data_IF_870280151965
#
_entry.id   IF_870280151965
#
_cell.length_a   1.000
_cell.length_b   1.000
_cell.length_c   1.000
_cell.angle_alpha   90.00
_cell.angle_beta   90.00
_cell.angle_gamma   90.00
#
_symmetry.space_group_name_H-M   'P 1'
#
loop_
_entity.id
_entity.type
_entity.pdbx_description
1 polymer ?
#
# COMPACT_ATOMS: atom_id res chain seq x y z
N UNK A 1 31.55 40.17 52.17
CA UNK A 1 30.64 39.67 53.54
C UNK A 1 29.80 38.53 53.07
N UNK A 2 30.26 36.96 53.16
CA UNK A 2 29.77 36.31 54.67
C UNK A 2 27.85 35.73 54.56
N UNK A 3 27.68 34.66 54.61
CA UNK A 3 28.38 33.41 54.79
C UNK A 3 27.56 32.34 53.84
N UNK A 4 27.69 31.11 53.64
CA UNK A 4 28.81 29.91 54.13
C UNK A 4 28.20 29.41 55.26
N UNK A 5 27.97 28.20 55.92
CA UNK A 5 28.72 26.86 55.54
C UNK A 5 27.37 25.63 55.59
N UNK A 6 28.04 24.59 55.73
CA UNK A 6 27.71 23.43 54.74
C UNK A 6 27.50 21.92 55.05
N UNK A 7 27.08 21.08 53.98
CA UNK A 7 27.46 19.43 54.49
C UNK A 7 27.25 18.51 55.67
N UNK A 8 26.46 17.61 55.25
CA UNK A 8 27.02 15.93 55.43
C UNK A 8 26.10 14.87 54.77
N UNK A 9 26.48 14.10 53.88
CA UNK A 9 27.12 12.84 54.16
C UNK A 9 26.54 11.72 54.86
N UNK A 10 26.40 10.63 53.87
CA UNK A 10 26.43 9.78 53.20
C UNK A 10 26.26 7.93 52.80
N UNK A 11 26.31 7.58 51.58
CA UNK A 11 26.44 6.18 50.98
C UNK A 11 26.47 5.15 52.17
N UNK A 12 25.99 3.88 51.48
CA UNK A 12 25.37 3.06 50.35
C UNK A 12 25.46 1.52 50.36
N UNK A 13 24.90 0.92 50.23
CA UNK A 13 24.27 -0.99 49.63
C UNK A 13 23.23 -1.19 49.28
N UNK A 14 23.26 -2.44 48.31
CA UNK A 14 23.89 -3.20 47.76
C UNK A 14 23.42 -3.81 46.61
N UNK A 15 24.62 -4.38 45.88
CA UNK A 15 24.05 -4.89 44.34
C UNK A 15 23.79 -6.71 44.54
N UNK A 16 22.96 -6.73 43.68
CA UNK A 16 22.36 -7.71 43.61
C UNK A 16 22.78 -8.71 41.89
N UNK A 17 23.15 -9.68 42.17
CA UNK A 17 23.88 -10.23 40.36
C UNK A 17 22.81 -11.08 39.85
N UNK A 18 22.30 -11.10 38.75
CA UNK A 18 21.82 -11.83 38.09
C UNK A 18 21.28 -13.58 38.17
N UNK A 19 19.86 -13.94 38.30
CA UNK A 19 19.61 -14.89 38.24
C UNK A 19 19.17 -15.62 36.29
N UNK A 20 20.59 -16.60 36.54
CA UNK A 20 20.27 -17.02 35.14
C UNK A 20 19.42 -18.31 34.69
N UNK A 21 18.20 -18.75 34.58
CA UNK A 21 17.53 -19.84 34.13
C UNK A 21 16.47 -19.64 32.82
N UNK A 22 16.49 -20.75 32.23
CA UNK A 22 17.31 -21.04 30.63
C UNK A 22 16.57 -20.59 29.79
N UNK A 23 17.11 -20.83 28.66
CA UNK A 23 16.74 -20.91 27.37
C UNK A 23 15.88 -22.10 27.14
N UNK A 24 14.60 -21.99 26.84
CA UNK A 24 13.35 -23.28 25.56
C UNK A 24 13.66 -22.83 24.47
N UNK A 25 14.59 -23.11 23.83
CA UNK A 25 14.61 -23.10 22.13
C UNK A 25 13.37 -23.60 21.69
N UNK A 26 12.49 -23.48 20.82
CA UNK A 26 10.99 -23.89 19.84
C UNK A 26 11.83 -23.23 18.65
N UNK A 27 12.54 -23.30 17.58
CA UNK A 27 12.26 -22.71 16.08
C UNK A 27 11.43 -23.29 15.62
N UNK A 28 9.98 -22.76 15.19
CA UNK A 28 8.94 -22.59 14.31
C UNK A 28 9.80 -22.15 12.90
N UNK A 29 10.69 -22.71 12.60
CA UNK A 29 10.92 -21.67 10.51
C UNK A 29 9.64 -22.11 9.70
N UNK A 30 8.70 -21.02 9.61
CA UNK A 30 7.38 -21.19 8.82
C UNK A 30 7.90 -20.78 7.29
N UNK A 31 7.93 -21.70 6.85
CA UNK A 31 8.94 -21.03 5.00
C UNK A 31 7.76 -20.20 4.63
N UNK A 32 8.48 -18.64 4.31
CA UNK A 32 7.64 -17.91 2.96
C UNK A 32 7.67 -19.28 1.57
N UNK A 33 6.61 -19.48 1.50
CA UNK A 33 6.20 -20.27 0.30
C UNK A 33 6.95 -19.64 -1.09
N UNK A 34 7.83 -19.32 -1.72
CA UNK A 34 8.02 -19.11 -3.14
C UNK A 34 7.68 -20.19 -4.23
N UNK A 35 6.14 -20.01 -4.64
CA UNK A 35 6.30 -21.01 -5.84
C UNK A 35 6.95 -21.11 -7.47
N UNK A 36 7.68 -21.45 -7.30
CA UNK A 36 8.29 -21.65 -9.15
C UNK A 36 7.25 -22.59 -9.89
N UNK A 37 6.65 -22.03 -10.57
CA UNK A 37 5.69 -22.98 -12.01
C UNK A 37 6.58 -23.93 -12.72
N UNK A 38 6.65 -25.52 -12.77
CA UNK A 38 6.89 -25.97 -14.25
C UNK A 38 5.86 -26.15 -14.82
N UNK A 39 5.66 -26.00 -16.00
CA UNK A 39 4.75 -26.58 -16.94
C UNK A 39 4.81 -27.58 -17.67
N UNK A 40 3.95 -28.31 -18.20
CA UNK A 40 3.52 -29.47 -19.44
C UNK A 40 2.80 -29.73 -19.96
N UNK A 41 2.48 -29.85 -21.15
CA UNK A 41 1.33 -30.16 -21.97
C UNK A 41 0.95 -31.43 -22.14
N UNK A 42 -0.72 -31.26 -22.55
CA UNK A 42 -1.03 -32.30 -23.78
C UNK A 42 -2.75 -31.72 -23.75
N UNK A 43 -3.29 -31.34 -24.99
CA UNK A 43 -3.55 -31.85 -26.05
C UNK A 43 -4.38 -32.52 -25.69
N UNK A 44 -6.08 -33.14 -26.49
CA UNK A 44 -6.61 -31.87 -27.32
C UNK A 44 -7.51 -33.36 -28.15
N UNK A 45 -9.30 -32.92 -28.53
CA UNK A 45 -9.85 -33.57 -29.66
C UNK A 45 -11.37 -33.41 -29.13
N UNK A 46 -11.78 -32.44 -30.32
CA UNK A 46 -13.17 -32.92 -30.90
C UNK A 46 -14.51 -32.74 -30.70
N UNK A 47 -15.38 -32.42 -31.35
CA UNK A 47 -17.00 -32.76 -31.83
C UNK A 47 -17.89 -33.06 -30.50
N UNK A 48 -19.37 -32.33 -30.47
CA UNK A 48 -20.47 -32.37 -31.79
C UNK A 48 -21.03 -31.09 -31.79
N UNK A 49 -22.06 -30.57 -32.40
CA UNK A 49 -22.88 -29.93 -32.99
C UNK A 49 -24.34 -29.75 -32.34
N UNK A 50 -24.97 -29.28 -31.29
CA UNK A 50 -26.29 -29.80 -30.84
C UNK A 50 -26.95 -28.27 -30.92
N UNK A 51 -27.91 -28.28 -31.72
CA UNK A 51 -28.90 -26.78 -31.37
C UNK A 51 -29.99 -27.23 -30.61
N UNK A 52 -29.99 -25.66 -29.99
CA UNK A 52 -30.83 -25.58 -28.49
C UNK A 52 -31.95 -24.02 -28.40
N UNK A 53 -32.64 -24.19 -28.92
CA UNK A 53 -34.15 -23.46 -28.67
C UNK A 53 -33.50 -21.96 -27.92
N UNK A 54 -33.65 -20.43 -28.24
CA UNK A 54 -33.63 -19.02 -27.40
C UNK A 54 -34.16 -19.28 -26.30
N UNK A 55 -34.26 -19.41 -25.23
CA UNK A 55 -34.50 -18.90 -23.89
C UNK A 55 -34.15 -17.31 -23.52
N UNK A 56 -34.97 -16.73 -23.06
CA UNK A 56 -34.58 -15.40 -22.80
C UNK A 56 -33.97 -15.49 -21.29
N UNK A 57 -32.07 -15.63 -21.52
CA UNK A 57 -31.34 -15.28 -20.73
C UNK A 57 -31.16 -13.76 -19.61
N UNK A 58 -31.41 -13.82 -18.47
CA UNK A 58 -31.00 -12.80 -17.37
C UNK A 58 -29.54 -12.37 -17.86
N UNK A 59 -29.95 -10.82 -17.97
CA UNK A 59 -27.85 -10.23 -18.52
C UNK A 59 -27.02 -11.00 -17.26
N UNK A 60 -26.48 -11.76 -17.71
CA UNK A 60 -25.38 -12.54 -16.66
C UNK A 60 -23.77 -11.58 -16.88
N UNK A 61 -22.98 -11.00 -15.60
CA UNK A 61 -22.41 -10.87 -15.79
C UNK A 61 -21.19 -11.48 -16.60
N UNK A 62 -20.82 -10.40 -17.58
CA UNK A 62 -19.81 -10.86 -18.60
C UNK A 62 -18.20 -10.95 -17.61
N UNK A 63 -17.97 -12.17 -17.15
CA UNK A 63 -16.42 -12.09 -16.52
C UNK A 63 -15.48 -11.96 -17.27
N UNK A 64 -15.04 -10.70 -16.86
CA UNK A 64 -14.12 -10.46 -17.60
C UNK A 64 -12.31 -11.09 -17.80
N UNK A 65 -12.50 -11.62 -18.94
CA UNK A 65 -10.93 -12.49 -18.89
C UNK A 65 -9.83 -11.76 -18.97
N UNK A 66 -9.89 -10.25 -19.08
CA UNK A 66 -8.28 -9.73 -18.43
C UNK A 66 -7.70 -9.35 -17.65
N UNK A 67 -6.52 -9.44 -17.32
CA UNK A 67 -5.98 -8.60 -16.58
C UNK A 67 -6.59 -7.76 -15.38
N UNK A 68 -7.11 -7.12 -14.39
CA UNK A 68 -7.65 -5.75 -13.64
C UNK A 68 -6.44 -4.77 -13.84
N UNK A 69 -7.04 -3.98 -15.44
CA UNK A 69 -6.87 -2.92 -15.80
C UNK A 69 -6.15 -1.86 -14.11
N UNK A 70 -4.69 -1.55 -14.09
CA UNK A 70 -4.54 -0.37 -13.46
C UNK A 70 -4.62 0.58 -14.39
N UNK A 71 -5.50 1.71 -14.26
CA UNK A 71 -5.40 2.88 -15.01
C UNK A 71 -4.38 3.89 -14.21
N UNK A 72 -5.14 3.65 -12.65
CA UNK A 72 -4.62 4.83 -11.69
C UNK A 72 -3.92 4.27 -10.13
N UNK A 73 -2.70 4.89 -10.09
CA UNK A 73 -2.40 4.38 -8.99
C UNK A 73 -2.45 5.76 -7.69
N UNK A 74 -2.97 5.46 -6.34
CA UNK A 74 -3.30 6.11 -5.25
C UNK A 74 -1.95 5.98 -4.72
N UNK A 75 -0.73 7.59 -4.62
CA UNK A 75 -0.16 7.72 -3.63
C UNK A 75 -0.02 8.42 -2.50
N UNK A 76 -0.23 7.44 -1.46
CA UNK A 76 0.08 8.36 -0.13
C UNK A 76 1.22 8.78 0.82
N UNK A 77 1.55 9.83 0.99
CA UNK A 77 3.02 10.64 0.96
C UNK A 77 3.37 11.63 1.91
N UNK A 78 4.43 12.13 2.94
CA UNK A 78 4.59 13.09 3.65
C UNK A 78 4.26 14.41 2.58
N UNK A 79 3.76 15.21 3.58
CA UNK A 79 4.06 16.91 2.73
C UNK A 79 5.32 17.33 2.95
N UNK A 80 6.15 16.22 3.64
CA UNK A 80 7.63 17.05 3.64
C UNK A 80 8.65 16.11 3.68
N UNK A 81 9.74 16.30 2.56
CA UNK A 81 10.75 15.21 2.21
C UNK A 81 10.99 14.77 2.97
N UNK A 82 10.85 14.56 4.21
CA UNK A 82 11.58 13.84 5.94
C UNK A 82 13.01 14.73 5.93
N UNK A 83 13.92 13.24 6.62
CA UNK A 83 15.35 14.02 6.72
C UNK A 83 16.39 12.59 5.79
N UNK A 84 15.74 11.80 4.96
CA UNK A 84 16.38 10.90 4.23
C UNK A 84 16.13 11.08 2.42
N UNK A 85 17.47 11.41 1.99
CA UNK A 85 17.28 11.88 1.02
C UNK A 85 16.42 10.43 -0.10
N UNK A 86 16.65 9.68 0.37
CA UNK A 86 16.48 8.20 -0.13
C UNK A 86 14.64 8.49 -0.37
N UNK A 87 13.94 8.89 0.39
CA UNK A 87 12.18 9.07 0.30
C UNK A 87 12.28 10.18 -0.66
N UNK A 88 13.05 10.84 -1.26
CA UNK A 88 12.87 12.13 -2.37
C UNK A 88 12.82 11.28 -3.63
N UNK A 89 14.31 10.71 -3.66
CA UNK A 89 14.64 9.68 -4.73
C UNK A 89 13.24 8.63 -5.07
N UNK A 90 12.61 8.16 -4.08
CA UNK A 90 11.86 7.06 -4.31
C UNK A 90 10.27 7.58 -4.31
N UNK A 91 9.95 9.24 -4.14
CA UNK A 91 8.87 9.76 -4.89
C UNK A 91 9.32 10.55 -6.07
N UNK A 92 10.57 10.67 -6.86
CA UNK A 92 11.14 10.81 -7.99
C UNK A 92 11.15 9.68 -9.24
N UNK A 93 11.38 8.57 -8.49
CA UNK A 93 11.72 7.42 -9.61
C UNK A 93 9.75 6.35 -9.30
N UNK A 94 9.57 6.65 -8.62
CA UNK A 94 7.84 6.10 -8.59
C UNK A 94 7.12 6.90 -9.30
N UNK A 95 7.32 8.47 -9.39
CA UNK A 95 6.40 9.38 -10.75
C UNK A 95 6.83 9.06 -11.69
N UNK A 96 8.37 8.52 -12.51
CA UNK A 96 8.76 8.12 -13.72
C UNK A 96 8.14 7.20 -13.91
N UNK A 97 8.14 6.14 -12.76
CA UNK A 97 7.86 4.47 -13.35
C UNK A 97 6.37 4.62 -13.61
N UNK A 98 5.49 5.43 -12.75
CA UNK A 98 4.48 5.14 -13.48
C UNK A 98 4.00 5.81 -14.82
N UNK A 99 4.64 6.96 -15.34
CA UNK A 99 4.74 7.47 -16.39
C UNK A 99 4.88 6.88 -17.84
N UNK A 100 6.54 6.17 -17.04
CA UNK A 100 6.63 4.83 -18.27
C UNK A 100 5.63 4.01 -18.82
N UNK A 101 5.03 3.49 -17.67
CA UNK A 101 3.88 2.28 -17.28
C UNK A 101 2.88 2.64 -18.26
N UNK A 102 2.36 4.06 -18.56
CA UNK A 102 1.09 4.37 -18.69
C UNK A 102 0.11 4.48 -17.76
N UNK A 103 0.49 4.76 -16.50
CA UNK A 103 -0.46 4.92 -15.37
C UNK A 103 -0.24 5.89 -14.85
N UNK A 104 -1.74 6.80 -14.32
CA UNK A 104 -1.80 7.94 -13.74
C UNK A 104 -1.72 7.93 -12.36
N UNK A 105 -1.48 9.00 -12.17
CA UNK A 105 -1.32 9.04 -10.14
C UNK A 105 -2.49 10.03 -9.94
N UNK A 106 -2.63 9.02 -8.60
CA UNK A 106 -4.09 9.79 -7.48
C UNK A 106 -3.15 10.45 -6.74
N UNK A 107 -2.78 11.47 -6.12
CA UNK A 107 -2.83 12.03 -4.85
C UNK A 107 -3.29 12.95 -4.24
N UNK A 108 -2.72 13.07 -2.87
CA UNK A 108 -3.27 14.49 -1.57
C UNK A 108 -3.67 16.06 -2.29
N UNK A 109 -2.77 16.29 -3.67
CA UNK A 109 -2.80 17.76 -4.49
C UNK A 109 -2.20 18.55 -3.80
N UNK A 110 -1.03 18.32 -2.53
CA UNK A 110 0.04 19.68 -2.36
C UNK A 110 1.10 19.37 -3.17
N UNK A 111 1.88 20.70 -3.41
CA UNK A 111 3.12 21.00 -4.32
C UNK A 111 4.08 20.42 -3.28
N UNK A 112 4.02 20.33 -2.29
CA UNK A 112 5.58 20.33 -1.23
C UNK A 112 5.54 18.38 -0.97
N UNK A 113 6.91 18.79 -0.29
CA UNK A 113 7.31 17.22 0.39
C UNK A 113 7.47 16.29 -0.83
N UNK A 114 7.42 14.95 -0.52
CA UNK A 114 7.08 13.65 -1.35
C UNK A 114 6.10 14.05 -2.01
N UNK A 115 4.95 14.73 -1.90
CA UNK A 115 3.27 15.02 -2.73
C UNK A 115 3.70 15.62 -4.11
N UNK A 116 4.98 16.97 -3.42
CA UNK A 116 5.10 17.71 -5.04
C UNK A 116 6.14 16.72 -5.86
N UNK A 117 7.23 15.90 -5.26
CA UNK A 117 8.09 15.28 -5.92
C UNK A 117 7.71 14.14 -6.78
N UNK A 118 6.73 13.31 -6.35
CA UNK A 118 5.92 12.33 -7.29
C UNK A 118 4.94 13.08 -8.38
N UNK A 119 4.18 14.27 -7.60
CA UNK A 119 3.73 14.72 -8.84
C UNK A 119 4.56 15.52 -10.34
N UNK A 120 5.05 15.97 -9.21
CA UNK A 120 6.42 16.64 -10.65
C UNK A 120 6.95 15.57 -11.51
N UNK A 121 7.80 14.36 -10.91
CA UNK A 121 8.55 13.89 -11.83
C UNK A 121 6.98 12.71 -12.51
N UNK A 122 5.93 12.49 -12.06
CA UNK A 122 5.03 11.82 -13.14
C UNK A 122 4.50 12.76 -14.20
N UNK A 123 4.57 13.75 -13.94
CA UNK A 123 4.26 14.94 -15.18
C UNK A 123 5.27 14.93 -15.82
N UNK A 124 6.31 15.18 -15.48
CA UNK A 124 7.46 15.53 -16.23
C UNK A 124 8.06 14.66 -17.08
N UNK A 125 7.77 12.90 -16.76
CA UNK A 125 7.64 12.13 -17.40
C UNK A 125 6.86 11.57 -18.42
N UNK A 126 5.78 12.86 -18.44
CA UNK A 126 4.57 12.65 -19.89
C UNK A 126 3.42 11.46 -18.96
N UNK A 127 3.20 11.33 -17.92
CA UNK A 127 2.34 10.72 -17.32
C UNK A 127 0.50 11.96 -16.80
N UNK A 128 0.21 11.06 -16.40
CA UNK A 128 -1.17 12.06 -16.12
C UNK A 128 -0.92 11.90 -14.64
N UNK A 129 -1.07 13.28 -14.12
CA UNK A 129 -1.53 13.74 -12.50
C UNK A 129 -2.81 14.36 -11.82
N UNK A 130 -3.72 13.69 -11.40
CA UNK A 130 -5.03 13.60 -10.41
C UNK A 130 -4.49 14.41 -8.79
N UNK A 131 -4.61 15.58 -8.89
CA UNK A 131 -4.72 16.11 -7.50
C UNK A 131 -6.07 15.93 -6.52
N UNK A 132 -6.25 15.77 -5.29
CA UNK A 132 -7.35 15.50 -5.11
C UNK A 132 -6.95 16.52 -3.41
N UNK A 133 -7.80 17.27 -3.44
CA UNK A 133 -7.58 18.26 -1.49
C UNK A 133 -8.97 18.76 -1.41
N UNK A 134 -8.88 18.92 -0.19
CA UNK A 134 -10.41 19.61 0.57
C UNK A 134 -10.10 21.22 0.23
N UNK A 135 -10.79 21.81 0.35
CA UNK A 135 -10.97 23.32 0.25
C UNK A 135 -10.02 24.27 0.92
N UNK A 136 -10.32 23.69 2.55
CA UNK A 136 -9.26 24.39 3.90
C UNK A 136 -7.85 24.07 3.64
N UNK A 137 -7.48 23.12 2.71
CA UNK A 137 -5.64 22.75 2.53
C UNK A 137 -5.56 23.46 1.10
N UNK A 138 -6.17 24.22 0.23
CA UNK A 138 -5.64 24.70 -0.84
C UNK A 138 -4.75 25.93 -0.55
N UNK A 139 -5.24 26.96 0.62
CA UNK A 139 -3.83 27.93 0.59
C UNK A 139 -2.35 27.52 1.37
N UNK A 140 -2.41 26.26 2.45
CA UNK A 140 -1.84 25.93 3.51
C UNK A 140 -0.74 25.02 2.56
N UNK A 141 -0.98 23.93 1.39
CA UNK A 141 -0.67 22.61 0.84
C UNK A 141 0.03 23.47 -0.01
N UNK A 142 0.48 24.76 -0.37
CA UNK A 142 0.78 24.83 -1.70
C UNK A 142 0.39 24.56 -3.16
N UNK A 143 -0.90 24.68 -3.35
CA UNK A 143 -1.02 23.51 -4.66
C UNK A 143 -0.06 23.60 -5.57
N UNK A 144 -0.02 22.38 -6.11
CA UNK A 144 0.84 22.04 -7.53
C UNK A 144 -0.34 22.41 -9.04
N UNK A 145 -0.04 23.74 -8.81
CA UNK A 145 -1.41 24.74 -10.18
C UNK A 145 -1.64 24.00 -11.56
N UNK A 146 -0.22 23.17 -11.40
CA UNK A 146 0.30 22.53 -12.65
C UNK A 146 0.18 21.08 -12.54
N UNK A 147 -1.07 20.46 -12.56
CA UNK A 147 -1.34 19.08 -12.48
C UNK A 147 -2.37 19.17 -13.43
N UNK A 148 -2.91 17.99 -14.18
CA UNK A 148 -3.76 17.81 -15.46
C UNK A 148 -5.24 18.06 -14.83
N UNK A 149 -5.91 17.46 -13.41
CA UNK A 149 -6.67 17.43 -12.86
C UNK A 149 -6.56 17.47 -11.65
N UNK A 150 -7.38 18.88 -11.04
CA UNK A 150 -7.52 19.17 -9.46
C UNK A 150 -8.96 19.25 -8.98
N UNK A 151 -9.19 18.28 -8.20
CA UNK A 151 -10.37 17.99 -7.86
C UNK A 151 -10.46 18.54 -6.40
N UNK A 152 -11.04 19.05 -5.72
CA UNK A 152 -11.40 20.56 -4.55
C UNK A 152 -12.28 19.43 -3.73
N UNK A 153 -12.68 19.13 -2.46
CA UNK A 153 -13.85 18.13 -2.10
C UNK A 153 -14.32 19.66 -0.90
N UNK A 154 -15.21 19.32 -0.08
CA UNK A 154 -15.58 19.57 1.11
C UNK A 154 -14.86 19.59 2.46
N UNK A 155 -14.78 17.62 2.45
CA UNK A 155 -13.73 17.42 3.86
C UNK A 155 -13.30 16.55 3.38
N UNK A 156 -12.44 15.65 4.29
CA UNK A 156 -11.43 14.39 4.24
C UNK A 156 -12.11 13.37 3.98
N UNK A 157 -13.53 13.17 4.35
CA UNK A 157 -13.91 12.09 3.90
C UNK A 157 -14.26 12.02 2.23
N UNK A 158 -15.16 12.85 2.32
CA UNK A 158 -14.87 13.34 -0.05
C UNK A 158 -13.76 12.80 -0.29
N UNK A 159 -12.37 13.35 0.38
CA UNK A 159 -11.32 13.70 -0.01
C UNK A 159 -10.78 12.33 -0.61
N UNK A 160 -10.89 11.12 0.73
CA UNK A 160 -10.25 10.02 0.57
C UNK A 160 -11.50 8.99 -0.40
N UNK A 161 -12.64 9.24 -0.21
CA UNK A 161 -13.76 8.47 -1.05
C UNK A 161 -13.23 8.66 -2.53
N UNK A 162 -13.04 10.05 -2.78
CA UNK A 162 -12.43 10.29 -4.42
C UNK A 162 -11.12 9.93 -5.09
N UNK A 163 -10.20 9.41 -3.72
CA UNK A 163 -8.99 8.93 -3.76
C UNK A 163 -9.26 7.56 -4.05
N UNK A 164 -10.18 7.40 -3.68
CA UNK A 164 -10.05 5.29 -4.02
C UNK A 164 -10.89 5.39 -4.84
N UNK A 165 -12.05 5.72 -5.28
CA UNK A 165 -12.56 5.83 -6.07
C UNK A 165 -11.93 6.20 -7.93
N UNK A 166 -10.94 7.31 -8.12
CA UNK A 166 -10.21 7.10 -9.30
C UNK A 166 -8.73 6.49 -8.92
N UNK A 167 -8.78 5.40 -8.49
CA UNK A 167 -7.74 4.53 -8.22
C UNK A 167 -7.65 3.01 -8.23
N UNK A 168 -6.95 2.42 -8.78
CA UNK A 168 -6.97 0.31 -8.98
C UNK A 168 -5.81 0.10 -7.75
N UNK A 169 -5.08 0.75 -7.47
CA UNK A 169 -4.17 0.39 -6.28
C UNK A 169 -3.92 1.64 -5.64
N UNK A 170 -3.12 1.14 -4.59
CA UNK A 170 -2.91 2.13 -3.54
C UNK A 170 -0.84 1.97 -3.47
N UNK A 171 -0.45 2.82 -2.86
CA UNK A 171 1.16 2.56 -2.33
C UNK A 171 1.22 3.97 -0.99
N UNK A 172 1.75 3.25 -0.16
CA UNK A 172 2.00 4.05 1.00
C UNK A 172 3.92 4.46 0.91
N UNK A 173 4.18 5.56 0.27
CA UNK A 173 5.64 5.95 0.68
C UNK A 173 5.89 6.42 2.19
N UNK A 174 7.13 6.97 2.36
CA UNK A 174 7.28 7.45 3.62
C UNK A 174 6.55 8.72 3.84
N UNK A 175 5.76 8.85 5.36
CA UNK A 175 5.02 9.77 5.64
C UNK A 175 4.78 10.01 6.74
N UNK A 176 3.87 10.80 6.98
CA UNK A 176 3.33 10.96 8.65
C UNK A 176 1.95 10.34 8.78
N UNK A 177 1.75 10.83 10.28
CA UNK A 177 0.26 10.61 10.72
C UNK A 177 -1.17 10.64 9.17
N UNK A 178 -1.02 11.22 8.18
CA UNK A 178 -1.83 11.33 7.58
C UNK A 178 -1.97 10.21 6.74
N UNK A 179 -0.41 9.92 5.86
CA UNK A 179 -0.15 9.15 5.24
C UNK A 179 -0.74 7.71 5.96
N UNK A 180 -0.19 7.57 7.25
CA UNK A 180 -0.63 6.37 8.46
C UNK A 180 -2.02 6.40 8.29
N UNK A 181 -2.77 6.94 8.17
CA UNK A 181 -4.19 7.00 8.60
C UNK A 181 -5.09 6.60 7.02
N UNK A 182 -4.53 7.39 6.27
CA UNK A 182 -4.82 6.81 4.42
C UNK A 182 -4.56 5.02 4.13
N UNK A 183 -3.31 4.66 4.88
CA UNK A 183 -2.89 3.52 4.39
C UNK A 183 -3.69 2.19 5.48
N UNK A 184 -3.88 2.88 6.63
CA UNK A 184 -4.80 2.00 7.67
C UNK A 184 -6.26 1.88 6.98
N UNK A 185 -7.07 2.82 7.02
CA UNK A 185 -8.43 2.73 6.24
C UNK A 185 -8.40 1.94 4.65
N UNK A 186 -7.42 2.08 3.82
CA UNK A 186 -7.11 1.00 3.06
C UNK A 186 -7.18 -0.12 3.23
N UNK A 187 -6.11 -0.45 4.60
CA UNK A 187 -5.86 -1.79 4.78
C UNK A 187 -7.19 -2.09 5.56
N UNK A 188 -7.87 -1.73 6.17
CA UNK A 188 -9.20 -2.04 7.09
C UNK A 188 -10.27 -2.53 6.23
N UNK A 189 -10.36 -1.34 4.56
CA UNK A 189 -11.64 -1.76 3.37
C UNK A 189 -10.52 -3.19 2.83
N UNK A 190 -9.72 -3.41 2.70
CA UNK A 190 -9.37 -4.69 2.12
C UNK A 190 -9.34 -6.24 2.99
N UNK A 191 -9.23 -6.17 4.49
CA UNK A 191 -9.66 -6.71 5.52
C UNK A 191 -11.38 -7.00 5.38
N UNK A 192 -12.01 -6.02 5.18
CA UNK A 192 -13.64 -5.91 5.46
C UNK A 192 -14.10 -6.96 3.95
N UNK A 193 -13.10 -6.82 2.95
CA UNK A 193 -13.38 -7.55 1.17
C UNK A 193 -14.27 -6.07 0.44
N UNK A 194 -14.40 -4.91 1.03
CA UNK A 194 -14.66 -3.96 0.31
C UNK A 194 -14.06 -3.52 -1.01
N UNK A 195 -12.62 -4.29 -1.38
CA UNK A 195 -12.04 -4.11 -2.50
C UNK A 195 -10.79 -4.90 -2.56
N UNK A 196 -10.42 -5.86 -3.90
CA UNK A 196 -9.28 -6.42 -4.08
C UNK A 196 -8.28 -5.49 -4.86
N UNK A 197 -8.16 -4.22 -5.18
CA UNK A 197 -7.23 -3.61 -5.28
C UNK A 197 -6.10 -3.38 -4.63
N UNK A 198 -4.72 -3.43 -5.04
CA UNK A 198 -3.29 -3.90 -4.77
C UNK A 198 -2.87 -2.52 -3.74
N UNK A 199 -2.18 -2.70 -2.65
CA UNK A 199 -1.82 -2.03 -1.54
C UNK A 199 -0.34 -2.56 -1.60
N UNK A 200 0.59 -1.14 -1.70
CA UNK A 200 1.95 -1.43 -1.84
C UNK A 200 2.61 -0.50 -0.39
N UNK A 201 3.42 -1.04 0.48
CA UNK A 201 4.38 -0.23 1.83
C UNK A 201 5.52 -0.39 0.90
N UNK A 202 6.28 0.70 0.61
CA UNK A 202 7.65 1.17 0.19
C UNK A 202 8.26 1.73 1.47
N UNK A 203 8.94 0.35 1.78
CA UNK A 203 10.01 0.55 3.13
C UNK A 203 11.05 1.05 2.88
N UNK A 204 11.33 2.06 1.79
CA UNK A 204 12.07 2.91 1.69
C UNK A 204 13.42 2.90 2.73
N UNK A 205 14.70 2.56 2.78
CA UNK A 205 15.55 2.75 4.00
C UNK A 205 14.82 2.02 5.49
N UNK A 206 13.86 1.60 5.03
CA UNK A 206 13.33 0.53 7.01
C UNK A 206 11.94 1.75 7.68
N UNK A 207 11.98 2.27 6.30
CA UNK A 207 10.54 3.74 7.34
C UNK A 207 9.58 2.67 7.83
N UNK A 208 8.92 1.98 7.24
CA UNK A 208 7.81 1.89 7.51
C UNK A 208 8.30 0.45 8.77
N UNK A 209 9.54 0.03 9.34
CA UNK A 209 9.59 -0.91 9.76
C UNK A 209 8.79 -1.35 11.38
N UNK A 210 8.82 0.23 11.99
CA UNK A 210 8.18 0.24 13.30
C UNK A 210 6.79 -0.30 12.67
N UNK A 211 5.80 0.27 11.81
CA UNK A 211 4.05 -0.24 11.57
C UNK A 211 4.16 -1.88 11.60
N UNK A 212 5.61 -2.14 10.70
CA UNK A 212 5.24 -3.72 10.28
C UNK A 212 5.39 -4.60 11.57
N UNK A 213 6.07 -3.91 12.56
CA UNK A 213 6.40 -4.25 13.98
C UNK A 213 5.11 -3.87 14.79
N UNK A 214 4.23 -3.26 14.64
CA UNK A 214 2.84 -2.85 15.21
C UNK A 214 2.02 -3.89 14.76
N UNK A 215 1.95 -4.36 13.52
CA UNK A 215 0.84 -5.60 12.72
C UNK A 215 1.28 -6.46 13.39
N UNK A 216 2.56 -7.10 13.57
CA UNK A 216 2.92 -8.07 14.05
C UNK A 216 2.75 -8.12 15.46
N UNK A 217 2.77 -7.52 16.41
CA UNK A 217 2.33 -7.46 17.64
C UNK A 217 0.75 -7.56 17.60
N UNK A 218 0.13 -6.78 16.84
CA UNK A 218 -1.61 -7.61 17.07
C UNK A 218 -1.62 -8.26 16.46
N UNK A 219 -1.27 -8.83 15.91
CA UNK A 219 -1.47 -10.50 15.01
C UNK A 219 -0.91 -11.53 16.55
N UNK A 220 0.42 -11.16 17.12
CA UNK A 220 0.70 -11.92 18.36
C UNK A 220 -0.31 -12.10 18.95
N UNK A 221 -0.81 -10.41 19.58
CA UNK A 221 -1.98 -10.59 21.01
C UNK A 221 -3.48 -10.78 19.76
N UNK A 222 -3.28 -11.54 18.70
CA UNK A 222 -4.79 -11.93 17.88
C UNK A 222 -6.09 -11.10 17.94
N UNK A 223 -5.26 -9.49 17.92
CA UNK A 223 -6.39 -8.44 17.42
C UNK A 223 -6.46 -8.86 16.03
N UNK A 224 -4.92 -9.15 15.23
CA UNK A 224 -5.40 -9.81 13.94
C UNK A 224 -5.92 -11.33 14.23
N UNK A 225 -7.15 -11.50 13.94
CA UNK A 225 -7.12 -12.70 14.43
C UNK A 225 -6.89 -13.82 13.13
N UNK A 226 -6.02 -14.96 13.66
CA UNK A 226 -6.04 -16.34 12.23
C UNK A 226 -6.81 -16.27 11.46
N UNK A 227 -6.34 -16.16 10.30
CA UNK A 227 -7.87 -16.83 8.83
C UNK A 227 -7.69 -15.31 8.38
N UNK A 228 -7.78 -14.08 9.14
CA UNK A 228 -8.25 -12.82 8.84
C UNK A 228 -6.65 -12.24 8.28
N UNK A 229 -6.71 -12.18 6.63
CA UNK A 229 -5.43 -11.99 5.77
C UNK A 229 -5.40 -10.10 5.75
N UNK A 230 -4.50 -9.36 6.33
CA UNK A 230 -4.31 -8.17 5.96
C UNK A 230 -3.51 -7.84 4.95
N UNK A 231 -3.97 -7.65 3.75
CA UNK A 231 -3.26 -8.00 2.60
C UNK A 231 -2.78 -6.64 2.08
N UNK A 232 -1.02 -6.62 1.98
CA UNK A 232 -0.57 -5.42 1.51
C UNK A 232 0.93 -6.21 0.93
N UNK A 233 1.43 -5.75 0.15
CA UNK A 233 2.76 -5.89 -0.03
C UNK A 233 4.09 -4.98 0.08
N UNK A 234 5.02 -5.32 0.20
CA UNK A 234 5.92 -4.42 1.37
C UNK A 234 7.21 -5.22 0.09
N UNK A 235 7.75 -3.69 -0.40
CA UNK A 235 9.00 -3.11 -1.23
C UNK A 235 9.95 -2.24 -1.19
N UNK A 236 11.23 -2.95 -0.70
CA UNK A 236 12.30 -1.94 -0.19
C UNK A 236 12.62 -0.51 -1.17
N UNK A 237 12.44 -0.84 -2.22
CA UNK A 237 12.82 -0.19 -3.75
C UNK A 237 11.78 0.50 -4.21
N UNK A 238 11.62 1.69 -4.71
CA UNK A 238 10.86 2.35 -5.98
C UNK A 238 11.21 1.82 -7.30
N UNK A 239 11.47 1.29 -7.60
CA UNK A 239 11.65 0.31 -8.85
C UNK A 239 10.57 -0.78 -9.22
N UNK A 240 10.70 -1.72 -7.54
CA UNK A 240 9.85 -2.70 -7.33
C UNK A 240 8.32 -2.20 -7.43
N UNK A 241 8.52 -0.91 -6.90
CA UNK A 241 6.74 -0.86 -7.07
C UNK A 241 5.44 -0.90 -8.02
N UNK A 242 6.15 -0.59 -9.20
CA UNK A 242 4.92 -0.69 -10.13
C UNK A 242 5.17 -2.22 -10.68
N UNK A 243 6.35 -3.07 -11.14
CA UNK A 243 6.48 -4.47 -11.15
C UNK A 243 5.61 -4.98 -10.05
N UNK A 244 5.55 -4.61 -8.91
CA UNK A 244 4.76 -5.82 -7.95
C UNK A 244 3.13 -4.91 -8.00
N UNK A 245 2.70 -4.16 -8.37
CA UNK A 245 1.12 -3.79 -8.70
C UNK A 245 0.64 -4.45 -9.72
N UNK A 246 1.73 -4.72 -10.89
CA UNK A 246 0.53 -5.42 -11.85
C UNK A 246 0.95 -6.56 -11.50
N UNK A 247 1.98 -7.51 -10.93
CA UNK A 247 1.86 -8.87 -10.53
C UNK A 247 0.74 -9.29 -9.70
N UNK A 248 0.18 -8.26 -8.92
CA UNK A 248 -1.05 -8.23 -7.82
C UNK A 248 -1.76 -8.32 -8.42
N UNK A 249 -1.99 -6.98 -9.46
CA UNK A 249 -3.49 -7.34 -10.22
C UNK A 249 -4.01 -8.44 -11.26
N UNK A 250 -2.70 -9.05 -11.68
CA UNK A 250 -3.03 -10.11 -12.17
C UNK A 250 -3.58 -11.56 -11.62
N UNK A 251 -2.73 -11.70 -10.77
CA UNK A 251 -2.57 -12.95 -9.65
C UNK A 251 -4.07 -12.71 -9.05
N UNK A 252 -4.76 -11.54 -8.73
CA UNK A 252 -6.49 -11.35 -8.15
C UNK A 252 -7.29 -11.71 -9.17
N UNK A 253 -6.93 -11.56 -10.53
CA UNK A 253 -7.89 -11.70 -11.84
C UNK A 253 -7.96 -13.22 -12.18
N UNK A 254 -6.79 -13.91 -11.51
CA UNK A 254 -6.80 -15.57 -12.18
C UNK A 254 -7.19 -15.75 -10.89
N UNK A 255 -7.21 -15.49 -9.65
CA UNK A 255 -8.00 -16.45 -8.36
C UNK A 255 -9.57 -15.93 -8.74
N UNK A 256 -9.87 -14.55 -9.31
CA UNK A 256 -11.43 -14.33 -9.65
C UNK A 256 -11.97 -15.43 -10.05
N UNK A 257 -11.17 -15.60 -11.49
CA UNK A 257 -11.55 -16.04 -12.82
C UNK A 257 -12.02 -17.75 -12.17
N UNK A 258 -10.86 -18.08 -11.58
CA UNK A 258 -10.76 -19.84 -10.62
C UNK A 258 -12.34 -19.51 -10.18
N UNK A 259 -12.41 -19.23 -9.07
CA UNK A 259 -13.51 -18.86 -8.59
C UNK A 259 -14.68 -18.27 -8.86
N UNK A 260 -14.87 -17.95 -9.50
CA UNK A 260 -16.10 -18.07 -10.99
C UNK A 260 -16.27 -19.30 -11.82
N UNK A 261 -15.25 -20.42 -11.88
CA UNK A 261 -15.57 -21.18 -12.48
C UNK A 261 -15.99 -21.89 -11.59
N UNK A 262 -15.56 -22.16 -10.46
CA UNK A 262 -15.86 -23.38 -9.38
C UNK A 262 -17.33 -22.74 -8.68
N UNK A 263 -17.18 -21.83 -8.55
CA UNK A 263 -19.18 -21.18 -8.36
C UNK A 263 -20.44 -21.76 -9.27
N UNK A 264 -19.31 -22.80 -10.28
CA UNK A 264 -20.86 -23.10 -11.22
C UNK A 264 -20.71 -24.73 -11.50
N UNK A 265 -20.16 -25.35 -10.78
CA UNK A 265 -20.41 -26.66 -10.78
C UNK A 265 -20.44 -27.29 -9.19
#
# INVERSE_FOLDING_TARGET
MSSKTPRKTSKPSSARTPSSRPATANGSQTSLAIAQGHASKSAASDIEAGSRKRGSAKPGVRASTGARHIANVCVYCGSGHGTNPAYTQAADALGAALAQAGIGLVYGGGGLGLMGEVARATRDAGGHVIGIIPEFLTQKEHMLRDVDQLMITKDMHERKRLMFENSDAFVALPGGIGTLEELVEQLTWSQLGQHTKPIVVANIDGFWDPFLKLLAHMRDDQFIRNGINVRFIVVEEAAAIVPAILQAAKASTEAEAEAAITAKF
#
